data_IF_507032915919
#
_entry.id   IF_507032915919
#
_cell.length_a   1.000
_cell.length_b   1.000
_cell.length_c   1.000
_cell.angle_alpha   90.00
_cell.angle_beta   90.00
_cell.angle_gamma   90.00
#
_symmetry.space_group_name_H-M   'P 1'
#
loop_
_entity.id
_entity.type
_entity.pdbx_description
1 polymer ?
#
# COMPACT_ATOMS: atom_id res chain seq x y z
N UNK A 1 -16.93 14.71 12.00
CA UNK A 1 -16.04 13.80 11.37
C UNK A 1 -14.79 14.08 11.48
N UNK A 2 -14.11 14.16 12.24
CA UNK A 2 -12.76 14.53 12.56
C UNK A 2 -11.94 14.32 11.42
N UNK A 3 -11.67 15.38 10.41
CA UNK A 3 -10.52 15.23 9.71
C UNK A 3 -8.97 14.94 10.49
N UNK A 4 -8.79 13.92 10.68
CA UNK A 4 -7.50 13.71 11.18
C UNK A 4 -6.15 14.50 10.17
N UNK A 5 -5.56 15.34 10.27
CA UNK A 5 -4.88 16.20 9.72
C UNK A 5 -3.29 14.88 8.72
N UNK A 6 -3.44 15.35 7.50
CA UNK A 6 -1.87 14.67 7.10
C UNK A 6 -0.78 14.55 7.94
N UNK A 7 -0.83 15.55 8.80
CA UNK A 7 0.73 16.13 9.67
C UNK A 7 0.63 15.05 10.77
N UNK A 8 -0.64 14.43 11.24
CA UNK A 8 -0.79 13.56 12.11
C UNK A 8 -0.20 12.26 12.48
N UNK A 9 -0.81 11.66 11.13
CA UNK A 9 -0.30 10.80 10.52
C UNK A 9 0.91 10.44 10.09
N UNK A 10 1.50 11.46 9.68
CA UNK A 10 2.86 11.11 9.58
C UNK A 10 3.92 11.57 10.92
N UNK A 11 2.88 12.03 11.80
CA UNK A 11 4.23 11.92 13.38
C UNK A 11 3.73 10.38 14.07
N UNK A 12 2.70 9.64 13.81
CA UNK A 12 2.58 8.26 14.03
C UNK A 12 3.32 7.12 13.36
N UNK A 13 3.63 8.18 11.90
CA UNK A 13 4.68 6.77 11.39
C UNK A 13 6.02 6.83 12.29
N UNK A 14 6.36 8.26 12.32
CA UNK A 14 7.58 8.14 13.42
C UNK A 14 7.73 7.63 14.39
N UNK A 15 6.86 7.17 14.81
CA UNK A 15 7.14 6.39 16.70
C UNK A 15 6.44 4.91 16.11
N UNK A 16 6.64 4.42 15.06
CA UNK A 16 6.49 3.10 14.56
C UNK A 16 5.58 2.34 15.14
N UNK A 17 4.37 2.90 15.01
CA UNK A 17 3.41 2.58 15.14
C UNK A 17 2.65 2.11 13.63
N UNK A 18 2.25 1.28 13.00
CA UNK A 18 1.15 1.39 12.19
C UNK A 18 0.16 1.62 11.83
N UNK A 19 0.00 3.29 11.91
CA UNK A 19 -1.10 3.73 11.62
C UNK A 19 -1.51 4.27 10.25
N UNK A 20 -2.49 3.44 10.11
CA UNK A 20 -3.48 3.64 8.50
C UNK A 20 -4.80 4.08 9.00
N UNK A 21 -5.28 5.01 7.74
CA UNK A 21 -6.79 5.47 7.85
C UNK A 21 -7.44 4.96 6.51
N UNK A 22 -8.61 4.66 6.84
CA UNK A 22 -8.95 3.94 5.59
C UNK A 22 -9.73 5.52 5.17
N UNK A 23 -10.05 5.69 3.52
CA UNK A 23 -10.46 6.55 3.13
C UNK A 23 -11.87 6.13 2.16
N UNK A 24 -12.09 5.10 2.56
CA UNK A 24 -13.44 4.46 2.46
C UNK A 24 -13.61 3.05 2.56
N UNK A 25 -15.03 2.61 2.70
CA UNK A 25 -15.16 0.84 3.34
C UNK A 25 -13.72 -0.03 3.43
N UNK A 26 -14.01 -0.55 4.50
CA UNK A 26 -13.04 -1.48 3.84
C UNK A 26 -13.26 -2.74 2.85
N UNK A 27 -14.67 -3.24 2.63
CA UNK A 27 -15.20 -4.49 2.16
C UNK A 27 -15.72 -3.66 0.85
N UNK A 28 -14.87 -2.47 0.60
CA UNK A 28 -14.31 -2.17 -0.89
C UNK A 28 -13.62 -2.32 -1.58
N UNK A 29 -13.58 -2.71 -2.88
CA UNK A 29 -12.39 -3.31 -3.79
C UNK A 29 -12.35 -2.50 -4.69
N UNK A 30 -11.15 -1.86 -5.03
CA UNK A 30 -9.87 -1.64 -4.18
C UNK A 30 -10.38 -0.81 -2.86
N UNK A 31 -9.51 -2.05 -1.83
CA UNK A 31 -9.42 -1.06 -0.24
C UNK A 31 -8.63 0.33 -0.61
N UNK A 32 -9.68 1.38 -0.87
CA UNK A 32 -8.07 2.76 -0.37
C UNK A 32 -8.49 3.30 1.13
N UNK A 33 -6.70 3.43 1.43
CA UNK A 33 -6.14 3.73 2.26
C UNK A 33 -5.06 4.68 2.57
N UNK A 34 -4.68 5.49 3.64
CA UNK A 34 -3.20 6.08 3.62
C UNK A 34 -2.79 5.94 4.99
N UNK A 35 -1.78 5.66 4.83
CA UNK A 35 -0.72 5.41 5.66
C UNK A 35 0.82 6.02 5.63
N UNK A 36 1.56 6.63 6.62
CA UNK A 36 2.77 7.28 6.48
C UNK A 36 3.89 6.28 5.97
N UNK A 37 4.71 6.41 5.92
CA UNK A 37 6.35 5.50 5.19
C UNK A 37 7.28 6.50 4.66
N UNK A 38 8.29 5.34 4.14
CA UNK A 38 9.45 6.24 3.35
C UNK A 38 9.41 5.76 1.99
N UNK A 39 9.83 6.64 1.70
CA UNK A 39 9.95 6.76 -0.34
C UNK A 39 11.32 7.24 -0.18
N UNK A 40 12.23 6.82 -0.96
CA UNK A 40 13.96 7.07 -1.04
C UNK A 40 13.95 7.89 0.24
N UNK A 41 14.13 6.60 1.06
CA UNK A 41 14.62 7.70 2.52
C UNK A 41 13.96 9.10 3.16
N UNK A 42 12.66 9.30 2.81
CA UNK A 42 12.38 10.74 2.70
C UNK A 42 10.83 10.07 2.93
N UNK A 43 10.29 10.76 4.44
CA UNK A 43 8.82 11.05 4.78
C UNK A 43 7.54 11.05 3.60
N UNK A 44 7.14 10.26 3.39
CA UNK A 44 5.95 10.29 2.67
C UNK A 44 4.49 10.07 3.34
N UNK A 45 3.57 10.03 2.83
CA UNK A 45 1.81 9.53 3.25
C UNK A 45 1.51 8.77 1.98
N UNK A 46 1.71 7.83 2.09
CA UNK A 46 1.32 6.68 0.87
C UNK A 46 -0.60 6.94 0.67
N UNK A 47 -0.80 7.45 -0.17
CA UNK A 47 -2.06 7.08 -0.68
C UNK A 47 -2.37 6.00 -1.19
N UNK A 48 -3.57 4.59 -0.83
CA UNK A 48 -2.94 3.13 -1.25
C UNK A 48 -4.36 2.41 -1.62
N UNK A 49 -4.08 2.03 -2.98
CA UNK A 49 -5.50 1.11 -3.14
C UNK A 49 -4.64 -0.09 -3.11
N UNK A 50 -5.46 -0.85 -2.48
CA UNK A 50 -5.27 -2.53 -2.37
C UNK A 50 -5.91 -3.22 -2.87
N UNK A 51 -5.62 -4.30 -4.18
CA UNK A 51 -6.76 -4.98 -4.67
C UNK A 51 -6.00 -6.33 -4.38
N UNK A 52 -6.89 -7.24 -4.23
CA UNK A 52 -6.89 -9.18 -4.14
C UNK A 52 -6.47 -8.94 -5.67
N UNK A 53 -6.03 -10.08 -6.27
CA UNK A 53 -5.35 -10.49 -7.52
C UNK A 53 -6.72 -10.75 -8.20
N UNK A 54 -7.54 -11.46 -7.76
CA UNK A 54 -8.35 -12.37 -7.85
C UNK A 54 -9.75 -11.17 -9.00
N UNK A 55 -9.35 -9.49 -8.03
CA UNK A 55 -10.32 -8.63 -8.24
C UNK A 55 -9.80 -7.68 -9.60
N UNK A 56 -8.23 -7.98 -10.29
CA UNK A 56 -7.55 -6.95 -10.47
C UNK A 56 -8.23 -6.83 -12.36
N UNK A 57 -8.37 -5.71 -12.81
CA UNK A 57 -8.96 -5.72 -14.12
C UNK A 57 -8.13 -5.28 -15.44
N UNK A 58 -7.12 -4.75 -14.91
CA UNK A 58 -5.67 -4.16 -15.56
C UNK A 58 -5.24 -5.28 -16.48
N UNK A 59 -4.36 -4.80 -17.29
CA UNK A 59 -2.89 -5.72 -18.13
C UNK A 59 -2.09 -6.23 -16.43
N UNK A 60 -1.88 -7.24 -16.70
CA UNK A 60 -1.23 -7.54 -15.96
C UNK A 60 0.24 -7.48 -16.41
N UNK A 61 1.04 -6.52 -15.46
CA UNK A 61 2.48 -6.11 -15.96
C UNK A 61 3.59 -6.68 -15.42
N UNK A 62 3.73 -7.59 -15.17
CA UNK A 62 4.31 -8.71 -14.41
C UNK A 62 4.81 -10.25 -15.52
N UNK A 63 5.73 -10.53 -15.00
CA UNK A 63 6.26 -12.03 -15.45
C UNK A 63 5.43 -12.63 -15.05
N UNK A 64 4.64 -14.28 -15.72
CA UNK A 64 3.97 -15.01 -15.28
C UNK A 64 4.02 -16.00 -14.03
N UNK A 65 5.86 -15.82 -13.42
CA UNK A 65 6.13 -16.03 -12.47
C UNK A 65 5.83 -15.38 -11.04
N UNK A 66 5.71 -13.97 -11.00
CA UNK A 66 4.96 -13.06 -10.31
C UNK A 66 3.25 -12.59 -10.00
N UNK A 67 3.37 -13.60 -8.71
CA UNK A 67 1.84 -13.27 -8.95
C UNK A 67 1.46 -12.06 -8.07
N UNK A 68 2.24 -11.00 -7.77
CA UNK A 68 1.79 -9.72 -6.45
C UNK A 68 2.79 -8.86 -7.09
N UNK A 69 2.26 -7.29 -7.61
CA UNK A 69 2.74 -6.07 -7.87
C UNK A 69 2.34 -5.30 -7.04
N UNK A 70 3.49 -4.29 -7.04
CA UNK A 70 3.53 -2.49 -6.56
C UNK A 70 3.71 -1.88 -7.55
N UNK A 71 2.82 -0.49 -7.82
CA UNK A 71 2.59 0.34 -8.74
C UNK A 71 2.82 1.85 -7.96
N UNK A 72 3.72 2.42 -8.04
CA UNK A 72 4.08 3.45 -7.45
C UNK A 72 4.64 4.46 -8.39
N UNK A 73 3.31 5.78 -7.98
CA UNK A 73 2.99 6.65 -8.75
C UNK A 73 3.46 8.04 -8.45
N UNK A 74 3.22 9.09 -9.46
CA UNK A 74 4.11 10.14 -8.67
C UNK A 74 3.60 11.00 -7.20
N UNK A 75 4.08 12.04 -6.54
CA UNK A 75 3.54 12.80 -5.66
C UNK A 75 2.80 13.46 -6.15
N UNK A 76 1.41 13.53 -5.39
CA UNK A 76 0.25 14.29 -5.62
C UNK A 76 -0.43 14.97 -4.46
N UNK A 77 -0.43 16.65 -3.75
CA UNK A 77 -1.17 17.13 -2.62
C UNK A 77 -0.13 16.75 -1.75
N UNK A 78 1.09 16.34 -1.82
CA UNK A 78 1.92 16.17 -0.44
C UNK A 78 1.22 14.55 -0.65
N UNK A 79 0.99 13.76 -0.77
CA UNK A 79 0.48 12.21 -1.21
C UNK A 79 1.47 10.96 -2.57
N UNK A 80 2.10 10.75 -1.90
CA UNK A 80 2.32 9.58 -2.85
C UNK A 80 1.75 8.18 -3.29
N UNK A 81 1.38 8.51 -4.59
CA UNK A 81 0.28 6.70 -5.09
C UNK A 81 0.90 5.64 -4.59
N UNK A 82 0.33 5.13 -4.38
CA UNK A 82 0.86 3.38 -4.15
C UNK A 82 -0.39 2.25 -4.69
N UNK A 83 -0.27 1.56 -5.71
CA UNK A 83 -1.28 0.35 -6.10
C UNK A 83 -0.89 -1.13 -5.97
N UNK A 84 -1.29 -1.70 -4.86
CA UNK A 84 -1.06 -2.96 -4.47
C UNK A 84 -1.99 -3.71 -4.97
N UNK A 85 -1.61 -4.79 -5.69
CA UNK A 85 -1.90 -5.99 -6.24
C UNK A 85 -1.32 -7.38 -5.72
N UNK A 86 -1.93 -7.82 -4.30
CA UNK A 86 -1.58 -9.16 -3.89
C UNK A 86 -2.07 -10.12 -3.88
N UNK A 87 -1.42 -11.60 -3.54
CA UNK A 87 -2.27 -12.92 -4.02
C UNK A 87 -2.83 -13.07 -2.56
N UNK A 88 -4.63 -12.28 -2.06
CA UNK A 88 -5.42 -12.18 -1.07
C UNK A 88 -6.66 -12.85 -1.64
N UNK A 89 -7.01 -13.66 -0.57
CA UNK A 89 -8.93 -14.02 -1.09
C UNK A 89 -9.74 -12.76 -0.37
N UNK A 90 -9.40 -12.24 0.94
CA UNK A 90 -9.94 -10.85 1.62
C UNK A 90 -9.39 -10.15 2.12
N UNK A 91 -8.97 -8.93 2.31
CA UNK A 91 -9.01 -7.96 3.10
C UNK A 91 -9.71 -7.71 4.00
N UNK A 92 -8.72 -8.23 4.93
CA UNK A 92 -9.20 -7.43 6.55
C UNK A 92 -7.78 -6.46 7.13
N UNK A 93 -8.19 -5.82 8.33
CA UNK A 93 -7.37 -4.70 9.03
C UNK A 93 -5.71 -5.61 9.42
N UNK A 94 -5.88 -7.06 9.56
CA UNK A 94 -4.95 -7.87 10.08
C UNK A 94 -3.82 -7.21 8.03
N UNK A 95 -4.03 -7.65 7.25
CA UNK A 95 -3.48 -7.61 6.05
C UNK A 95 -3.19 -6.19 5.44
N UNK A 96 -4.13 -5.27 5.78
CA UNK A 96 -3.25 -3.93 5.65
C UNK A 96 -2.67 -3.39 6.89
N UNK A 97 -2.38 -3.47 7.93
CA UNK A 97 -1.53 -3.94 8.64
C UNK A 97 -0.19 -4.82 8.05
N UNK A 98 -0.17 -5.83 7.54
CA UNK A 98 0.82 -6.68 6.86
C UNK A 98 1.27 -5.85 6.05
N UNK A 99 0.57 -5.34 4.91
CA UNK A 99 0.89 -4.38 3.82
C UNK A 99 1.60 -3.27 3.99
N UNK A 100 1.23 -2.33 5.07
CA UNK A 100 1.73 -1.37 5.70
C UNK A 100 3.50 -1.66 6.19
N UNK A 101 3.30 -2.61 6.70
CA UNK A 101 4.63 -3.37 7.21
C UNK A 101 5.86 -3.83 5.95
N UNK A 102 5.03 -4.65 5.35
CA UNK A 102 5.83 -5.01 3.53
C UNK A 102 5.83 -3.72 3.44
N UNK A 103 5.56 -2.81 2.96
CA UNK A 103 5.65 -1.57 2.42
C UNK A 103 6.91 -0.59 2.66
N UNK A 104 6.81 -0.45 4.44
CA UNK A 104 7.98 -0.03 5.01
C UNK A 104 9.35 -0.55 5.11
N UNK A 105 8.97 -1.99 4.68
CA UNK A 105 10.39 -2.53 5.44
C UNK A 105 11.06 -2.72 3.70
N UNK A 106 10.40 -2.50 2.61
CA UNK A 106 10.90 -2.69 1.18
C UNK A 106 11.92 -1.92 1.01
N UNK A 107 13.39 -2.04 1.06
CA UNK A 107 14.36 -0.92 0.62
C UNK A 107 14.59 -0.34 -0.85
N UNK A 108 14.13 -1.07 -1.82
CA UNK A 108 13.69 -0.58 -3.27
C UNK A 108 12.79 -0.03 -3.77
N UNK A 109 11.86 0.66 -2.99
CA UNK A 109 10.94 1.88 -3.61
C UNK A 109 11.49 2.08 -4.44
N UNK A 110 10.98 2.47 -6.00
CA UNK A 110 10.93 3.39 -6.67
C UNK A 110 9.85 3.85 -7.65
N UNK A 111 9.72 5.06 -8.25
CA UNK A 111 8.57 4.66 -9.39
C UNK A 111 8.10 3.89 -10.39
N UNK A 112 7.19 3.68 -10.66
CA UNK A 112 6.96 2.38 -11.57
C UNK A 112 6.15 0.97 -10.92
N UNK A 113 6.16 0.28 -11.68
CA UNK A 113 6.25 -1.68 -11.54
C UNK A 113 7.09 -1.99 -10.37
N UNK A 114 6.78 -3.06 -9.74
CA UNK A 114 7.56 -3.53 -9.19
C UNK A 114 6.96 -5.10 -9.05
N UNK A 115 7.45 -5.76 -9.23
CA UNK A 115 6.89 -7.55 -9.44
C UNK A 115 7.65 -7.84 -8.94
N UNK A 116 6.88 -9.27 -7.81
CA UNK A 116 7.27 -9.44 -6.77
C UNK A 116 6.45 -11.09 -6.18
N UNK A 117 7.38 -12.09 -5.84
CA UNK A 117 6.29 -13.47 -5.59
C UNK A 117 6.15 -13.06 -4.22
N UNK A 118 4.58 -13.60 -3.96
CA UNK A 118 4.26 -14.29 -2.65
C UNK A 118 5.18 -15.06 -1.48
N UNK A 119 5.30 -15.03 -0.67
CA UNK A 119 6.37 -15.83 0.33
C UNK A 119 4.84 -16.92 0.43
N UNK A 120 4.89 -18.01 -0.47
CA UNK A 120 3.95 -18.37 -0.23
C UNK A 120 3.88 -19.40 1.50
N UNK A 121 3.19 -18.63 2.66
CA UNK A 121 2.73 -19.12 4.25
C UNK A 121 2.43 -20.71 3.83
N UNK A 122 3.22 -21.71 3.51
CA UNK A 122 3.42 -23.01 3.82
C UNK A 122 3.32 -22.80 5.49
#
# INVERSE_FOLDING_TARGET
MSTEDPASLRQLGRDGRAAWRLLGPLDSCPVHFEFPGLFEQRPVLWDAWLWPRSAWQGAWPCPASCTQFMRIGPEQDGRRRIELVLDLDTIDERRLLMTCIMVRKYRRLREGVICFHGRNST
#
